data_IF_814948481530
#
_entry.id   IF_814948481530
#
_cell.length_a   1.000
_cell.length_b   1.000
_cell.length_c   1.000
_cell.angle_alpha   90.00
_cell.angle_beta   90.00
_cell.angle_gamma   90.00
#
_symmetry.space_group_name_H-M   'P 1'
#
loop_
_entity.id
_entity.type
_entity.pdbx_description
1 polymer ?
#
# COMPACT_ATOMS: atom_id res chain seq x y z
N UNK A 1 28.94 17.18 1.69
CA UNK A 1 28.38 16.48 2.06
C UNK A 1 27.13 16.54 3.03
N UNK A 2 26.39 17.76 3.33
CA UNK A 2 24.93 18.02 3.66
C UNK A 2 24.17 17.54 2.62
N UNK A 3 24.50 17.93 0.87
CA UNK A 3 23.63 17.59 -0.02
C UNK A 3 23.46 15.63 -0.48
N UNK A 4 24.11 15.26 0.27
CA UNK A 4 24.75 13.84 -0.16
C UNK A 4 23.80 13.00 0.69
N UNK A 5 23.62 13.38 1.91
CA UNK A 5 22.97 13.03 3.13
C UNK A 5 21.82 13.40 2.68
N UNK A 6 21.05 14.42 2.36
CA UNK A 6 19.43 15.07 2.29
C UNK A 6 18.82 13.65 1.21
N UNK A 7 19.77 13.47 -0.17
CA UNK A 7 19.25 13.19 -1.49
C UNK A 7 19.71 11.26 -1.11
N UNK A 8 19.72 10.69 -0.46
CA UNK A 8 20.12 9.24 0.12
C UNK A 8 18.88 8.93 0.93
N UNK A 9 18.51 10.40 2.03
CA UNK A 9 17.62 10.16 2.37
C UNK A 9 16.65 10.10 1.58
N UNK A 10 16.17 11.20 1.08
CA UNK A 10 14.62 11.01 0.39
C UNK A 10 14.37 9.54 -0.47
N UNK A 11 15.65 9.29 -0.76
CA UNK A 11 15.70 8.10 -2.04
C UNK A 11 15.46 6.84 -0.75
N UNK A 12 15.91 6.75 0.63
CA UNK A 12 15.32 5.65 0.82
C UNK A 12 14.12 5.75 2.23
N UNK A 13 13.49 6.74 1.65
CA UNK A 13 11.68 7.52 1.76
C UNK A 13 10.80 6.92 0.72
N UNK A 14 11.24 7.16 -0.51
CA UNK A 14 10.58 6.72 -1.58
C UNK A 14 10.55 4.96 -1.57
N UNK A 15 11.74 4.85 -1.43
CA UNK A 15 11.80 3.32 -1.22
C UNK A 15 10.79 2.48 -0.43
N UNK A 16 11.07 3.00 1.14
CA UNK A 16 9.91 2.39 1.94
C UNK A 16 8.55 2.61 1.68
N UNK A 17 8.24 3.87 0.65
CA UNK A 17 6.93 4.27 0.84
C UNK A 17 6.15 2.76 -0.20
N UNK A 18 7.34 2.65 -1.51
CA UNK A 18 7.15 1.65 -2.65
C UNK A 18 7.04 0.28 -2.07
N UNK A 19 7.78 0.29 -1.34
CA UNK A 19 8.03 -1.42 -0.31
C UNK A 19 6.46 -1.53 -0.04
N UNK A 20 6.29 -0.68 0.91
CA UNK A 20 5.03 -0.61 1.94
C UNK A 20 3.51 -0.98 0.54
N UNK A 21 3.49 0.34 -0.25
CA UNK A 21 2.67 -0.06 -1.52
C UNK A 21 2.75 -1.71 -2.23
N UNK A 22 3.93 -2.20 -2.18
CA UNK A 22 3.81 -3.22 -2.88
C UNK A 22 3.36 -4.49 -1.73
N UNK A 23 3.39 -4.34 -0.53
CA UNK A 23 3.34 -5.57 0.24
C UNK A 23 1.60 -5.75 0.43
N UNK A 24 0.88 -4.11 0.75
CA UNK A 24 -0.19 -4.12 0.54
C UNK A 24 -1.18 -4.61 -0.27
N UNK A 25 -0.47 -4.31 -1.78
CA UNK A 25 -1.15 -4.53 -3.24
C UNK A 25 -1.03 -6.09 -3.16
N UNK A 26 0.01 -6.95 -2.66
CA UNK A 26 0.35 -8.50 -2.63
C UNK A 26 -0.74 -8.69 -1.54
N UNK A 27 -1.07 -8.39 -0.54
CA UNK A 27 -1.89 -8.41 0.30
C UNK A 27 -4.06 -8.69 -0.21
N UNK A 28 -4.11 -7.16 -0.97
CA UNK A 28 -5.14 -6.88 -1.57
C UNK A 28 -5.58 -8.17 -2.73
N UNK A 29 -4.67 -8.28 -3.61
CA UNK A 29 -4.29 -9.34 -4.44
C UNK A 29 -4.81 -11.09 -4.19
N UNK A 30 -4.16 -11.49 -3.10
CA UNK A 30 -4.59 -12.40 -2.53
C UNK A 30 -6.10 -12.51 -1.84
N UNK A 31 -6.26 -11.56 -0.67
CA UNK A 31 -7.70 -11.47 -0.31
C UNK A 31 -8.58 -11.78 -1.44
N UNK A 32 -8.63 -11.09 -2.70
CA UNK A 32 -9.36 -11.12 -4.09
C UNK A 32 -9.63 -12.24 -4.43
N UNK A 33 -8.43 -13.46 -4.74
CA UNK A 33 -8.39 -14.36 -5.06
C UNK A 33 -8.86 -15.60 -3.58
N UNK A 34 -8.67 -15.37 -2.58
CA UNK A 34 -9.13 -16.02 -1.82
C UNK A 34 -10.28 -16.17 -0.90
N UNK A 35 -11.18 -15.07 -1.25
CA UNK A 35 -12.43 -14.56 -0.20
C UNK A 35 -13.84 -15.13 -1.49
N UNK A 36 -14.69 -15.35 -0.55
CA UNK A 36 -15.97 -15.82 -1.51
C UNK A 36 -16.86 -14.32 -1.34
N UNK A 37 -16.85 -13.55 -0.73
CA UNK A 37 -17.54 -12.39 -0.69
C UNK A 37 -17.23 -11.26 -1.84
N UNK A 38 -18.46 -11.08 -2.36
CA UNK A 38 -18.39 -10.13 -3.57
C UNK A 38 -18.07 -8.63 -3.10
N UNK A 39 -18.41 -8.59 -1.78
CA UNK A 39 -18.23 -6.76 -0.89
C UNK A 39 -16.52 -6.83 -0.95
N UNK A 40 -16.06 -7.77 -0.68
CA UNK A 40 -14.44 -7.91 0.08
C UNK A 40 -13.62 -7.96 -1.45
N UNK A 41 -13.98 -8.14 -2.06
CA UNK A 41 -13.20 -8.38 -3.66
C UNK A 41 -13.43 -7.17 -4.43
N UNK A 42 -14.81 -6.24 -4.22
CA UNK A 42 -14.88 -4.66 -4.76
C UNK A 42 -13.95 -3.70 -4.30
N UNK A 43 -14.40 -4.32 -3.28
CA UNK A 43 -13.70 -3.01 -2.26
C UNK A 43 -11.63 -3.24 -2.14
N UNK A 44 -11.69 -4.43 -2.76
CA UNK A 44 -10.04 -5.01 -2.69
C UNK A 44 -9.78 -4.28 -3.59
N UNK A 45 -10.55 -4.40 -4.73
CA UNK A 45 -10.09 -3.96 -6.22
C UNK A 45 -10.03 -2.30 -6.19
N UNK A 46 -10.99 -1.69 -5.41
CA UNK A 46 -11.24 -0.46 -5.35
C UNK A 46 -9.64 0.22 -4.73
N UNK A 47 -9.20 -0.51 -3.48
CA UNK A 47 -8.03 -0.20 -2.85
C UNK A 47 -6.50 -0.67 -3.96
N UNK A 48 -6.87 -1.33 -4.92
CA UNK A 48 -6.16 -1.42 -5.78
C UNK A 48 -5.25 -0.52 -6.88
N UNK A 49 -6.72 0.24 -7.20
CA UNK A 49 -7.09 1.35 -8.19
C UNK A 49 -5.99 2.50 -7.49
N UNK A 50 -6.31 2.67 -6.14
CA UNK A 50 -5.63 3.62 -5.20
C UNK A 50 -4.16 3.67 -4.82
N UNK A 51 -3.96 2.42 -4.84
CA UNK A 51 -2.65 2.31 -4.34
C UNK A 51 -1.18 3.45 -4.91
N UNK A 52 -1.95 2.93 -6.56
CA UNK A 52 -0.16 4.20 -7.04
C UNK A 52 -0.17 5.14 -6.57
N UNK A 53 -1.46 6.13 -6.11
CA UNK A 53 -1.48 7.46 -5.74
C UNK A 53 -1.92 7.22 -4.33
N UNK A 54 -1.61 6.78 -3.53
CA UNK A 54 -1.49 6.51 -2.54
C UNK A 54 0.19 7.12 -1.68
N UNK A 55 -0.38 7.93 -0.35
CA UNK A 55 0.33 8.50 0.29
C UNK A 55 0.31 7.89 1.73
N UNK A 56 0.79 8.27 2.57
CA UNK A 56 1.44 7.48 3.75
C UNK A 56 -0.38 7.52 4.30
N UNK A 57 -1.02 8.25 4.42
CA UNK A 57 -2.18 8.42 5.62
C UNK A 57 -3.00 7.38 4.50
N UNK A 58 -3.15 7.70 3.59
CA UNK A 58 -4.17 6.56 2.77
C UNK A 58 -3.62 5.33 2.74
N UNK A 59 -2.64 4.53 2.59
CA UNK A 59 -1.74 3.46 3.09
C UNK A 59 -2.20 2.87 4.62
N UNK A 60 -2.16 4.13 5.57
CA UNK A 60 -2.17 3.24 6.63
C UNK A 60 -4.34 3.29 7.07
N UNK A 61 -4.85 3.99 6.32
CA UNK A 61 -6.17 3.43 6.55
C UNK A 61 -6.59 2.43 5.57
N UNK A 62 -6.08 2.44 4.58
CA UNK A 62 -6.17 1.02 3.72
C UNK A 62 -5.01 -0.31 5.09
N UNK A 63 -4.14 -0.35 5.43
CA UNK A 63 -3.60 -1.23 6.03
C UNK A 63 -4.71 -1.51 7.58
N UNK A 64 -5.25 -0.87 8.36
CA UNK A 64 -5.79 -1.00 9.04
C UNK A 64 -7.45 -1.33 8.72
N UNK A 65 -7.72 -1.45 7.47
CA UNK A 65 -9.21 -1.83 7.14
C UNK A 65 -8.73 -3.42 6.62
N UNK A 66 -7.47 -3.69 5.89
CA UNK A 66 -7.23 -5.23 5.98
C UNK A 66 -6.98 -5.58 7.09
N UNK A 67 -6.62 -5.03 7.94
CA UNK A 67 -5.66 -5.86 9.22
C UNK A 67 -7.70 -5.90 10.41
N UNK A 68 -8.41 -5.34 10.03
CA UNK A 68 -9.61 -5.90 10.84
C UNK A 68 -10.37 -6.87 10.21
N UNK A 69 -10.26 -7.36 9.25
CA UNK A 69 -10.69 -8.83 9.08
C UNK A 69 -9.77 -9.84 8.82
#
# INVERSE_FOLDING_TARGET
MKNLIKTVLGVFIKSKIEQRKQKIKAKLEKEISTTTSEWVKARNTGFLALIDSANNKILDEIEKTISKH
#
